data_IF_016817133293
#
_entry.id   IF_016817133293
#
_cell.length_a   1.000
_cell.length_b   1.000
_cell.length_c   1.000
_cell.angle_alpha   90.00
_cell.angle_beta   90.00
_cell.angle_gamma   90.00
#
_symmetry.space_group_name_H-M   'P 1'
#
loop_
_entity.id
_entity.type
_entity.pdbx_description
1 polymer ?
#
# COMPACT_ATOMS: atom_id res chain seq x y z
N UNK A 1 -1.79 -9.91 -28.25
CA UNK A 1 -2.18 -8.74 -27.83
C UNK A 1 -3.13 -9.35 -26.36
N UNK A 2 -2.37 -8.58 -25.32
CA UNK A 2 -2.63 -9.04 -24.25
C UNK A 2 -3.45 -8.17 -23.64
N UNK A 3 -4.56 -8.78 -23.16
CA UNK A 3 -5.94 -7.73 -22.90
C UNK A 3 -5.87 -7.82 -21.37
N UNK A 4 -5.13 -6.35 -20.74
CA UNK A 4 -5.09 -6.16 -19.57
C UNK A 4 -6.13 -5.80 -18.99
N UNK A 5 -6.97 -6.74 -18.27
CA UNK A 5 -8.21 -6.54 -17.51
C UNK A 5 -7.50 -5.82 -16.29
N UNK A 6 -8.05 -4.25 -16.50
CA UNK A 6 -7.76 -3.43 -15.57
C UNK A 6 -8.67 -4.17 -13.98
N UNK A 7 -8.28 -3.98 -13.07
CA UNK A 7 -9.08 -4.15 -11.91
C UNK A 7 -9.20 -3.32 -11.46
N UNK A 8 -10.45 -2.64 -10.71
CA UNK A 8 -10.55 -1.75 -9.83
C UNK A 8 -10.40 -2.09 -8.65
N UNK A 9 -9.17 -0.75 -7.99
CA UNK A 9 -8.34 -1.42 -6.83
C UNK A 9 -9.38 -1.02 -5.46
N UNK A 10 -9.59 -1.72 -4.45
CA UNK A 10 -9.91 -1.89 -3.65
C UNK A 10 -9.86 -0.50 -2.51
N UNK A 11 -8.57 -0.29 -2.68
CA UNK A 11 -8.02 0.90 -1.95
C UNK A 11 -7.69 2.03 -2.64
N UNK A 12 -8.15 2.98 -2.11
CA UNK A 12 -7.28 4.27 -2.79
C UNK A 12 -6.13 4.79 -2.27
N UNK A 13 -5.55 5.70 -2.66
CA UNK A 13 -4.76 6.80 -2.16
C UNK A 13 -4.89 7.20 -0.32
N UNK A 14 -3.97 7.63 0.15
CA UNK A 14 -4.43 7.58 1.48
C UNK A 14 -5.75 6.82 2.34
N UNK A 15 -5.74 5.74 1.61
CA UNK A 15 -5.90 4.48 2.48
C UNK A 15 -5.29 3.67 3.88
N UNK A 16 -5.61 3.96 4.82
CA UNK A 16 -5.13 2.83 5.98
C UNK A 16 -5.20 1.21 5.65
N UNK A 17 -3.89 0.32 5.73
CA UNK A 17 -4.52 -0.71 5.35
C UNK A 17 -3.70 -1.22 5.97
N UNK A 18 -3.96 -3.02 6.60
CA UNK A 18 -2.69 -3.69 7.26
C UNK A 18 -2.69 -5.06 6.31
N UNK A 19 -1.73 -5.78 6.72
CA UNK A 19 -1.04 -7.29 6.35
C UNK A 19 -2.21 -8.23 6.81
N UNK A 20 -2.39 -9.16 5.78
CA UNK A 20 -3.44 -9.97 6.87
C UNK A 20 -2.58 -11.33 7.35
N UNK A 21 -1.52 -11.12 7.29
CA UNK A 21 -0.70 -12.25 7.83
C UNK A 21 0.65 -11.68 8.75
N UNK A 22 1.86 -10.72 8.19
CA UNK A 22 2.52 -10.07 9.07
C UNK A 22 2.22 -8.97 9.46
N UNK A 23 2.50 -8.73 10.64
CA UNK A 23 2.04 -7.61 11.37
C UNK A 23 2.81 -5.93 11.34
N UNK A 24 2.05 -5.71 9.83
CA UNK A 24 2.65 -3.76 9.61
C UNK A 24 1.00 -3.90 8.77
N UNK A 25 1.34 -2.37 9.16
CA UNK A 25 0.47 -1.60 9.10
C UNK A 25 0.54 -0.21 8.26
N UNK A 26 0.19 -0.10 7.08
CA UNK A 26 0.69 1.74 6.10
C UNK A 26 -0.47 2.17 5.65
N UNK A 27 0.25 3.14 5.14
CA UNK A 27 -0.77 4.20 4.33
C UNK A 27 -0.47 3.72 2.65
N UNK A 28 -1.57 4.04 1.72
CA UNK A 28 -1.27 3.74 0.45
C UNK A 28 -0.87 4.98 -0.05
N UNK A 29 0.04 4.95 -1.16
CA UNK A 29 0.59 6.40 -1.25
C UNK A 29 1.07 6.45 -2.89
N UNK A 30 0.78 5.10 -3.80
CA UNK A 30 0.60 4.32 -4.42
C UNK A 30 -0.14 3.56 -4.91
N UNK A 31 -0.52 3.13 -6.35
CA UNK A 31 -1.19 1.87 -6.77
C UNK A 31 -0.12 1.52 -8.11
N UNK A 32 0.16 0.66 -8.53
CA UNK A 32 0.32 -0.17 -9.83
C UNK A 32 -1.06 -0.95 -9.86
N UNK A 33 -1.63 -1.12 -11.58
CA UNK A 33 -2.04 -1.38 -12.00
C UNK A 33 -2.19 -3.38 -11.83
N UNK A 34 -1.05 -3.54 -11.83
CA UNK A 34 -0.70 -5.16 -12.09
C UNK A 34 1.10 -5.09 -11.22
N UNK A 35 1.14 -6.05 -11.19
CA UNK A 35 2.90 -6.11 -10.62
C UNK A 35 4.06 -5.71 -11.91
N UNK A 36 4.39 -4.61 -11.20
CA UNK A 36 5.58 -4.08 -11.27
C UNK A 36 6.83 -3.40 -11.02
N UNK A 37 7.56 -5.15 -10.18
CA UNK A 37 8.73 -4.79 -9.69
C UNK A 37 9.40 -6.40 -10.74
N UNK A 38 10.74 -6.89 -10.04
CA UNK A 38 11.61 -7.64 -11.16
C UNK A 38 11.02 -8.71 -10.76
N UNK A 39 11.08 -9.76 -12.11
CA UNK A 39 10.87 -11.19 -11.88
C UNK A 39 11.72 -11.89 -10.67
N UNK A 40 13.02 -11.62 -10.55
CA UNK A 40 13.83 -12.33 -9.39
C UNK A 40 12.95 -12.10 -8.21
N UNK A 41 12.61 -11.00 -7.89
CA UNK A 41 12.00 -10.15 -6.72
C UNK A 41 10.79 -11.35 -6.48
N UNK A 42 9.78 -12.01 -7.63
CA UNK A 42 8.91 -12.10 -7.29
C UNK A 42 9.19 -13.59 -7.55
N UNK A 43 10.28 -14.15 -7.87
CA UNK A 43 10.84 -15.64 -8.32
C UNK A 43 11.21 -15.83 -6.46
N UNK A 44 11.84 -15.31 -5.93
CA UNK A 44 12.44 -15.16 -4.46
C UNK A 44 11.17 -15.56 -4.00
N UNK A 45 10.19 -15.09 -3.35
CA UNK A 45 8.59 -15.14 -2.73
C UNK A 45 8.39 -16.88 -2.93
N UNK A 46 8.54 -17.44 -1.39
CA UNK A 46 8.12 -18.88 -1.21
C UNK A 46 6.93 -19.23 -2.10
N UNK A 47 6.28 -19.95 -3.38
CA UNK A 47 5.32 -20.48 -3.94
C UNK A 47 4.01 -20.56 -3.14
N UNK A 48 4.03 -20.91 -2.00
CA UNK A 48 2.64 -20.57 -1.50
C UNK A 48 1.93 -19.84 -1.08
N UNK A 49 2.81 -18.47 -1.35
CA UNK A 49 2.67 -17.33 -0.34
C UNK A 49 2.57 -16.25 -1.51
N UNK A 50 3.54 -16.99 -3.17
CA UNK A 50 3.46 -15.70 -4.35
C UNK A 50 2.28 -15.00 -4.59
N UNK A 51 2.04 -13.48 -4.67
CA UNK A 51 1.25 -12.79 -5.14
C UNK A 51 1.17 -13.46 -6.61
N UNK A 52 -0.38 -13.23 -7.01
CA UNK A 52 -1.11 -13.28 -8.99
C UNK A 52 -0.50 -12.12 -9.08
N UNK A 53 0.48 -11.90 -10.20
CA UNK A 53 0.90 -10.58 -10.76
C UNK A 53 -0.61 -9.90 -11.16
N UNK A 54 -1.69 -10.84 -11.73
CA UNK A 54 -3.10 -10.67 -12.42
C UNK A 54 -3.90 -8.82 -11.86
N UNK A 55 -3.44 -8.31 -10.38
CA UNK A 55 -3.86 -7.96 -9.38
C UNK A 55 -3.48 -6.11 -8.85
N UNK A 56 -3.93 -5.21 -8.75
CA UNK A 56 -3.43 -4.21 -8.14
C UNK A 56 -2.18 -4.50 -7.04
N UNK A 57 -0.89 -3.68 -7.10
CA UNK A 57 0.15 -4.02 -6.35
C UNK A 57 0.18 -2.49 -5.61
N UNK A 58 0.10 -1.88 -4.32
CA UNK A 58 -0.04 -1.31 -3.80
C UNK A 58 1.33 -0.28 -2.82
N UNK A 59 1.86 0.53 -3.13
CA UNK A 59 3.02 0.67 -2.73
C UNK A 59 2.62 2.04 -1.00
N UNK A 60 3.25 1.22 0.12
CA UNK A 60 2.90 1.61 1.88
C UNK A 60 3.70 2.22 2.20
N UNK A 61 3.58 3.42 2.90
CA UNK A 61 4.57 3.89 3.74
C UNK A 61 3.90 2.79 5.15
N UNK A 62 4.68 2.20 5.80
CA UNK A 62 4.48 0.90 6.58
C UNK A 62 5.45 1.37 7.57
N UNK A 63 4.40 0.65 8.78
CA UNK A 63 5.48 0.59 10.06
C UNK A 63 4.65 -0.76 11.02
N UNK A 64 6.07 -1.74 11.66
CA UNK A 64 5.64 -2.39 12.30
C UNK A 64 5.88 -2.06 13.73
N UNK A 65 6.23 -3.17 14.71
CA UNK A 65 6.54 -2.58 16.30
C UNK A 65 7.89 -2.08 16.64
N UNK A 66 8.53 -2.16 15.63
CA UNK A 66 10.49 -1.77 15.37
C UNK A 66 10.48 -0.91 14.54
N UNK A 67 9.99 -0.77 13.31
CA UNK A 67 10.72 -0.03 12.55
C UNK A 67 9.65 0.66 11.47
N UNK A 68 9.71 2.13 10.53
CA UNK A 68 9.56 2.15 9.00
C UNK A 68 10.02 2.07 8.14
N UNK A 69 8.98 1.68 7.27
CA UNK A 69 9.72 1.24 6.02
C UNK A 69 8.70 1.23 4.30
N UNK A 70 9.32 1.37 3.80
CA UNK A 70 8.02 1.22 2.01
C UNK A 70 7.77 -0.08 1.70
N UNK A 71 6.82 -0.51 1.69
CA UNK A 71 6.14 -1.76 1.68
C UNK A 71 5.69 -1.77 0.06
N UNK A 72 5.76 -2.65 -0.46
CA UNK A 72 4.87 -3.22 -1.90
C UNK A 72 4.34 -4.36 -1.63
N UNK A 73 3.15 -4.38 -2.14
CA UNK A 73 2.50 -5.41 -1.42
C UNK A 73 1.07 -5.74 -2.62
N UNK A 74 0.59 -6.63 -2.72
CA UNK A 74 -0.37 -7.39 -3.29
C UNK A 74 -2.01 -7.34 -2.80
N UNK A 75 -2.76 -6.66 -3.53
CA UNK A 75 -4.60 -5.98 -2.97
C UNK A 75 -4.77 -7.56 -2.05
N UNK A 76 -4.91 -8.76 -2.73
CA UNK A 76 -5.30 -9.79 -2.13
C UNK A 76 -4.68 -10.18 -0.44
N UNK A 77 -3.14 -9.36 -0.32
CA UNK A 77 -2.62 -9.54 1.75
C UNK A 77 -3.24 -8.35 1.93
N UNK A 78 -3.61 -7.27 1.87
CA UNK A 78 -4.04 -6.36 2.47
C UNK A 78 -5.48 -6.45 2.51
N UNK A 79 -5.84 -5.92 4.25
CA UNK A 79 -6.90 -5.21 4.61
C UNK A 79 -7.38 -4.02 5.41
N UNK A 80 -8.77 -3.53 5.57
CA UNK A 80 -8.31 -1.95 5.81
C UNK A 80 -8.52 -2.34 7.52
N UNK A 81 -7.61 -1.13 7.51
CA UNK A 81 -7.60 -0.87 8.85
C UNK A 81 -8.17 -0.11 9.62
N UNK A 82 -9.28 -0.43 10.47
CA UNK A 82 -10.28 0.27 11.11
C UNK A 82 -9.75 0.76 13.03
N UNK A 83 -8.39 0.70 13.15
CA UNK A 83 -8.30 0.96 14.42
C UNK A 83 -8.14 2.29 14.51
N UNK A 84 -7.99 3.47 13.67
CA UNK A 84 -8.03 5.03 13.95
C UNK A 84 -6.84 5.62 14.12
N UNK A 85 -5.77 4.07 14.53
CA UNK A 85 -4.69 4.76 15.36
C UNK A 85 -3.57 5.80 14.24
N UNK A 86 -2.85 6.70 14.59
CA UNK A 86 -2.31 7.48 13.46
C UNK A 86 -0.93 6.29 13.40
N UNK A 87 -0.42 6.31 12.40
CA UNK A 87 0.66 6.01 11.61
C UNK A 87 1.95 7.35 11.97
N UNK A 88 2.90 6.56 12.29
CA UNK A 88 4.32 7.26 12.71
C UNK A 88 5.13 7.82 11.72
N UNK A 89 5.23 6.93 10.54
CA UNK A 89 5.83 6.82 9.38
C UNK A 89 6.76 8.18 8.96
N UNK A 90 7.69 9.12 9.21
CA UNK A 90 8.39 10.59 8.81
C UNK A 90 7.97 10.39 7.45
N UNK A 91 7.75 9.92 6.43
CA UNK A 91 7.18 10.11 5.09
C UNK A 91 6.08 10.55 5.02
N UNK A 92 4.80 10.28 6.19
CA UNK A 92 3.29 10.70 5.93
C UNK A 92 3.35 12.28 6.33
N UNK A 93 4.16 12.85 6.93
CA UNK A 93 4.21 14.47 7.08
C UNK A 93 4.29 15.08 5.76
N UNK A 94 5.38 14.79 4.74
CA UNK A 94 5.51 15.72 3.63
C UNK A 94 4.48 15.09 2.04
N UNK A 95 3.84 14.54 2.43
CA UNK A 95 2.65 13.46 1.50
C UNK A 95 1.34 13.92 1.90
N UNK A 96 0.92 13.62 3.22
CA UNK A 96 -0.31 13.34 3.34
C UNK A 96 -0.77 14.42 4.12
N UNK A 97 -1.94 14.94 5.08
CA UNK A 97 -2.77 15.71 5.97
C UNK A 97 -3.42 14.66 6.16
N UNK A 98 -3.77 15.18 7.77
CA UNK A 98 -4.91 14.40 8.34
C UNK A 98 -5.91 15.14 8.76
N UNK A 99 -7.02 14.74 8.38
CA UNK A 99 -8.15 15.40 8.31
C UNK A 99 -8.66 15.10 10.01
N UNK A 100 -9.69 15.89 10.19
CA UNK A 100 -10.59 15.99 12.05
C UNK A 100 -11.13 14.64 12.14
N UNK A 101 -11.61 13.85 11.15
CA UNK A 101 -11.97 12.45 10.99
C UNK A 101 -11.14 11.41 10.93
N UNK A 102 -9.45 11.72 10.88
CA UNK A 102 -8.28 10.75 10.48
C UNK A 102 -8.04 10.16 9.68
N UNK A 103 -8.34 10.75 8.87
CA UNK A 103 -8.31 9.98 7.48
C UNK A 103 -7.35 11.28 7.00
N UNK A 104 -6.37 10.19 5.72
CA UNK A 104 -5.32 10.74 5.37
C UNK A 104 -5.66 11.42 3.92
N UNK A 105 -5.25 12.25 3.85
CA UNK A 105 -5.16 12.87 2.30
C UNK A 105 -4.15 13.83 1.54
N UNK A 106 -3.99 13.06 0.53
CA UNK A 106 -3.04 13.80 0.01
C UNK A 106 -2.59 15.20 -0.32
N UNK A 107 -1.24 15.51 0.56
CA UNK A 107 -0.96 17.21 0.76
C UNK A 107 -1.50 17.93 -1.14
N UNK A 108 -2.31 18.73 -1.52
CA UNK A 108 -2.43 19.24 -2.63
C UNK A 108 -1.25 20.12 -2.88
N UNK A 109 -0.18 19.54 -3.72
CA UNK A 109 0.95 20.15 -4.17
C UNK A 109 0.67 21.68 -5.16
N UNK A 110 0.16 22.96 -4.02
CA UNK A 110 0.37 23.88 -4.70
C UNK A 110 1.26 24.22 -6.37
N UNK A 111 0.52 24.00 -7.30
CA UNK A 111 1.39 24.15 -8.35
C UNK A 111 1.84 25.35 -8.78
N UNK A 112 2.77 25.78 -8.17
CA UNK A 112 3.67 27.53 -8.03
C UNK A 112 3.81 27.79 -9.77
#
# INVERSE_FOLDING_TARGET
MSDVTLRTAKFAIGAVVRHRIYPFRGVVFDVDPVFDNTEEWWLAIPEEVRPRKDQPFYHLLAENAETEYVAYVSEQNLLPDTSGEALRHAGIAEMFERDAAGAYRMRDRATN
#
